data_IF_987824958309
#
_entry.id   IF_987824958309
#
_cell.length_a   1.000
_cell.length_b   1.000
_cell.length_c   1.000
_cell.angle_alpha   90.00
_cell.angle_beta   90.00
_cell.angle_gamma   90.00
#
_symmetry.space_group_name_H-M   'P 1'
#
loop_
_entity.id
_entity.type
_entity.pdbx_description
1 polymer ?
#
# COMPACT_ATOMS: atom_id res chain seq x y z
N UNK A 1 -11.66 8.33 37.33
CA UNK A 1 -11.62 7.54 35.96
C UNK A 1 -10.53 7.54 35.31
N UNK A 2 -9.98 6.38 34.99
CA UNK A 2 -8.75 6.49 34.31
C UNK A 2 -8.52 6.98 32.73
N UNK A 3 -8.02 7.03 32.15
CA UNK A 3 -7.64 7.89 30.43
C UNK A 3 -7.66 6.25 29.93
N UNK A 4 -9.00 6.28 29.22
CA UNK A 4 -9.02 5.18 28.56
C UNK A 4 -8.19 5.04 27.86
N UNK A 5 -7.60 3.84 26.98
CA UNK A 5 -6.56 4.06 26.08
C UNK A 5 -6.46 4.24 24.86
N UNK A 6 -5.94 4.51 23.88
CA UNK A 6 -6.00 5.06 22.86
C UNK A 6 -5.38 4.39 21.33
N UNK A 7 -5.39 4.14 20.44
CA UNK A 7 -4.58 4.09 19.13
C UNK A 7 -4.67 4.44 17.66
N UNK A 8 -4.48 5.25 16.94
CA UNK A 8 -4.47 6.11 15.84
C UNK A 8 -3.49 5.32 15.02
N UNK A 9 -4.25 5.01 14.45
CA UNK A 9 -3.71 4.29 12.83
C UNK A 9 -4.62 5.48 10.94
N UNK A 10 -3.53 5.48 10.48
CA UNK A 10 -3.78 6.34 9.01
C UNK A 10 -3.91 5.15 8.43
N UNK A 11 -4.97 4.79 7.19
CA UNK A 11 -4.89 3.84 6.10
C UNK A 11 -5.53 4.79 5.01
N UNK A 12 -4.69 4.44 4.12
CA UNK A 12 -4.40 5.72 2.70
C UNK A 12 -4.22 4.32 1.49
N UNK A 13 -4.37 4.83 0.15
CA UNK A 13 -4.30 4.23 -1.07
C UNK A 13 -2.86 3.88 -0.97
N UNK A 14 -2.18 2.88 -1.57
CA UNK A 14 -1.00 2.53 -1.88
C UNK A 14 -0.59 3.10 -3.07
N UNK A 15 0.66 3.71 -2.61
CA UNK A 15 1.51 4.83 -3.55
C UNK A 15 1.99 4.76 -4.47
N UNK A 16 1.89 3.85 -5.07
CA UNK A 16 2.23 2.89 -6.58
C UNK A 16 1.41 3.01 -7.89
N UNK A 17 0.02 3.88 -7.42
CA UNK A 17 -0.88 4.00 -8.08
C UNK A 17 -1.52 5.38 -7.68
N UNK A 18 -2.14 6.21 -8.42
CA UNK A 18 -2.89 7.32 -7.82
C UNK A 18 -4.33 6.72 -8.47
N UNK A 19 -5.14 7.04 -7.26
CA UNK A 19 -6.50 7.25 -7.24
C UNK A 19 -7.58 7.36 -8.19
N UNK A 20 -8.89 7.01 -8.48
CA UNK A 20 -9.85 8.16 -9.08
C UNK A 20 -10.01 9.17 -8.62
N UNK A 21 -10.19 9.13 -7.45
CA UNK A 21 -10.35 10.24 -6.28
C UNK A 21 -9.34 11.26 -6.87
N UNK A 22 -7.85 10.83 -6.77
CA UNK A 22 -6.36 11.72 -6.99
C UNK A 22 -6.71 12.44 -8.35
N UNK A 23 -7.82 11.69 -9.58
CA UNK A 23 -7.65 12.45 -10.86
C UNK A 23 -8.31 13.43 -10.81
N UNK A 24 -9.25 13.42 -10.11
CA UNK A 24 -10.49 14.43 -10.18
C UNK A 24 -10.22 15.43 -9.10
N UNK A 25 -9.71 15.56 -8.23
CA UNK A 25 -8.80 16.37 -7.53
C UNK A 25 -7.88 17.18 -8.15
N UNK A 26 -6.91 16.46 -9.03
CA UNK A 26 -5.84 17.14 -9.80
C UNK A 26 -6.79 17.87 -10.83
N UNK A 27 -7.51 17.72 -11.19
CA UNK A 27 -8.27 17.90 -12.77
C UNK A 27 -8.94 19.65 -12.17
N UNK A 28 -9.69 19.45 -10.69
CA UNK A 28 -9.96 20.74 -10.61
C UNK A 28 -8.92 21.88 -9.65
N UNK A 29 -8.14 21.24 -9.47
CA UNK A 29 -6.80 22.00 -9.65
C UNK A 29 -6.34 22.92 -10.42
N UNK A 30 -6.36 22.31 -11.79
CA UNK A 30 -6.18 22.46 -13.14
C UNK A 30 -7.30 23.52 -13.76
N UNK A 31 -8.36 23.42 -13.28
CA UNK A 31 -9.37 24.13 -13.41
C UNK A 31 -9.17 25.19 -12.85
N UNK A 32 -9.34 25.22 -11.42
CA UNK A 32 -8.81 26.86 -10.79
C UNK A 32 -7.44 27.44 -11.04
N UNK A 33 -6.84 27.05 -11.87
CA UNK A 33 -5.46 27.67 -12.41
C UNK A 33 -4.37 27.08 -11.83
N UNK A 34 -4.46 26.03 -10.83
CA UNK A 34 -3.27 25.43 -9.66
C UNK A 34 -2.71 24.37 -10.51
N UNK A 35 -1.63 24.13 -11.62
CA UNK A 35 -0.91 23.73 -12.20
C UNK A 35 0.25 23.14 -11.21
N UNK A 36 0.61 23.64 -10.29
CA UNK A 36 1.71 22.91 -9.21
C UNK A 36 1.57 21.72 -8.70
N UNK A 37 0.20 21.30 -8.28
CA UNK A 37 -0.31 20.29 -7.90
C UNK A 37 -0.07 19.26 -8.91
N UNK A 38 1.01 17.73 -8.21
CA UNK A 38 0.49 16.92 -9.71
C UNK A 38 -0.08 15.49 -8.93
N UNK A 39 0.06 15.52 -7.65
CA UNK A 39 -0.98 14.38 -7.09
C UNK A 39 -1.49 14.76 -5.78
N UNK A 40 -3.12 14.58 -5.36
CA UNK A 40 -3.73 14.55 -4.01
C UNK A 40 -4.14 12.97 -3.50
N UNK A 41 -3.98 12.90 -2.77
CA UNK A 41 -4.53 11.28 -2.02
C UNK A 41 -5.07 11.69 -1.40
N UNK A 42 -6.61 10.81 -0.70
CA UNK A 42 -6.78 11.11 0.43
C UNK A 42 -6.89 10.14 1.39
N UNK A 43 -6.66 10.10 2.76
CA UNK A 43 -6.01 9.04 3.77
C UNK A 43 -6.74 9.10 5.07
N UNK A 44 -7.63 8.23 5.43
CA UNK A 44 -8.45 8.40 7.08
C UNK A 44 -8.35 7.89 8.05
N UNK A 45 -7.72 8.53 9.39
CA UNK A 45 -7.16 8.76 10.53
C UNK A 45 -8.51 7.91 10.96
N UNK A 46 -8.15 6.90 11.91
CA UNK A 46 -8.87 6.26 13.01
C UNK A 46 -8.23 6.41 14.37
N UNK A 47 -9.06 7.30 15.55
CA UNK A 47 -8.71 7.10 16.89
C UNK A 47 -9.66 6.22 17.29
N UNK A 48 -8.94 5.10 17.46
CA UNK A 48 -9.67 4.54 18.72
C UNK A 48 -9.74 4.17 20.37
N UNK A 49 -11.33 4.33 20.80
CA UNK A 49 -10.12 4.36 22.52
C UNK A 49 -11.52 3.51 22.52
N UNK A 50 -10.34 2.48 23.70
CA UNK A 50 -10.55 1.10 24.33
C UNK A 50 -9.89 1.12 25.81
N UNK A 51 -10.69 0.14 26.53
CA UNK A 51 -10.57 -0.40 27.44
C UNK A 51 -10.27 -2.06 28.16
N UNK A 52 -8.83 -2.38 28.64
CA UNK A 52 -8.76 -3.60 28.71
C UNK A 52 -8.96 -3.91 29.60
N UNK A 53 -9.49 -5.49 29.83
CA UNK A 53 -9.69 -6.20 30.96
C UNK A 53 -8.89 -7.22 31.07
N UNK A 54 -8.27 -7.96 29.87
CA UNK A 54 -7.44 -8.92 29.59
C UNK A 54 -6.13 -8.23 28.61
N UNK A 55 -5.21 -7.78 29.33
CA UNK A 55 -3.82 -7.52 28.52
C UNK A 55 -4.34 -6.70 27.35
N UNK A 56 -3.79 -5.26 27.96
CA UNK A 56 -3.36 -4.17 27.00
C UNK A 56 -2.98 -4.67 25.65
N UNK A 57 -2.62 -5.05 25.28
CA UNK A 57 -1.81 -5.74 24.18
C UNK A 57 -2.52 -6.47 23.35
N UNK A 58 -2.88 -7.43 24.03
CA UNK A 58 -4.12 -8.70 23.30
C UNK A 58 -5.53 -8.00 22.74
N UNK A 59 -5.81 -7.13 23.83
CA UNK A 59 -7.20 -6.07 23.13
C UNK A 59 -6.66 -5.35 22.00
N UNK A 60 -5.57 -4.62 22.12
CA UNK A 60 -5.11 -3.71 20.84
C UNK A 60 -5.28 -5.21 19.50
N UNK A 61 -4.30 -5.74 19.80
CA UNK A 61 -4.10 -6.53 18.60
C UNK A 61 -5.53 -7.08 18.05
N UNK A 62 -6.47 -7.36 18.71
CA UNK A 62 -7.61 -7.64 18.27
C UNK A 62 -8.67 -6.88 17.51
N UNK A 63 -8.61 -5.77 18.47
CA UNK A 63 -9.04 -4.19 17.94
C UNK A 63 -8.43 -4.28 16.50
N UNK A 64 -7.02 -4.01 16.04
CA UNK A 64 -6.00 -3.72 15.19
C UNK A 64 -6.65 -4.78 14.11
N UNK A 65 -6.63 -5.55 13.66
CA UNK A 65 -7.38 -7.18 13.03
C UNK A 65 -8.44 -6.75 12.95
N UNK A 66 -9.79 -6.38 13.57
CA UNK A 66 -10.84 -6.39 13.38
C UNK A 66 -11.25 -4.88 12.16
N UNK A 67 -10.68 -3.78 12.75
CA UNK A 67 -10.69 -2.68 11.94
C UNK A 67 -10.23 -2.99 10.52
N UNK A 68 -8.62 -3.23 10.54
CA UNK A 68 -8.08 -3.41 9.30
C UNK A 68 -8.88 -3.87 8.47
N UNK A 69 -9.28 -5.38 9.12
CA UNK A 69 -9.97 -6.46 7.84
C UNK A 69 -11.14 -5.60 7.38
N UNK A 70 -11.88 -4.96 8.50
CA UNK A 70 -13.37 -4.15 7.48
C UNK A 70 -13.26 -3.08 6.46
N UNK A 71 -11.71 -2.24 7.34
CA UNK A 71 -12.01 -0.57 6.94
C UNK A 71 -10.83 -0.59 5.78
N UNK A 72 -9.60 -1.34 5.68
CA UNK A 72 -8.67 -1.71 4.76
C UNK A 72 -8.63 -2.50 3.88
N UNK A 73 -8.94 -2.19 2.34
CA UNK A 73 -9.10 -2.87 1.42
C UNK A 73 -7.27 -3.46 0.94
N UNK A 74 -7.30 -4.73 1.08
CA UNK A 74 -5.80 -4.96 1.33
C UNK A 74 -5.42 -4.84 -0.43
N UNK A 75 -6.05 -4.77 -1.47
CA UNK A 75 -5.52 -4.63 -2.38
C UNK A 75 -4.96 -3.33 -2.77
N UNK A 76 -5.70 -2.25 -2.57
CA UNK A 76 -5.35 -0.77 -2.71
C UNK A 76 -5.09 -0.25 -1.76
N UNK A 77 -4.95 -0.74 -0.65
CA UNK A 77 -4.68 0.37 0.47
C UNK A 77 -3.66 -0.32 1.55
N UNK A 78 -2.99 0.85 2.09
CA UNK A 78 -1.95 0.18 3.29
C UNK A 78 -2.30 1.32 4.69
N UNK A 79 -1.58 0.88 5.14
CA UNK A 79 -1.53 1.50 7.01
C UNK A 79 -0.31 2.17 7.06
N UNK A 80 0.01 3.10 7.08
CA UNK A 80 0.58 4.56 7.53
C UNK A 80 1.35 4.09 9.08
N UNK A 81 2.68 3.79 8.68
CA UNK A 81 2.78 3.74 9.98
C UNK A 81 3.68 5.01 10.62
N UNK A 82 3.95 6.18 9.63
CA UNK A 82 4.32 7.29 10.02
C UNK A 82 3.59 8.17 8.94
N UNK A 83 3.69 9.62 9.28
CA UNK A 83 3.06 10.60 8.49
C UNK A 83 3.79 10.71 7.25
N UNK A 84 3.14 10.74 6.10
CA UNK A 84 3.65 10.74 4.63
C UNK A 84 4.64 12.26 4.46
N UNK A 85 5.62 11.99 3.65
CA UNK A 85 6.42 13.05 3.60
C UNK A 85 6.28 13.31 1.84
N UNK A 86 6.05 12.47 1.46
CA UNK A 86 6.05 12.19 -0.02
C UNK A 86 5.44 10.91 -0.98
N UNK A 87 4.83 10.79 -2.04
CA UNK A 87 4.49 9.98 -2.85
C UNK A 87 4.97 8.78 -3.42
N UNK A 88 6.60 8.71 -3.10
CA UNK A 88 7.68 8.36 -3.52
C UNK A 88 7.89 7.02 -2.91
N UNK A 89 7.06 5.33 -3.57
CA UNK A 89 7.35 4.28 -3.07
C UNK A 89 8.54 4.02 -3.31
N UNK A 90 9.69 4.37 -3.32
CA UNK A 90 10.80 3.70 -3.34
C UNK A 90 11.13 2.42 -4.30
N UNK A 91 10.53 2.33 -5.42
CA UNK A 91 10.44 1.50 -6.52
C UNK A 91 11.02 2.03 -7.52
N UNK A 92 12.16 1.50 -7.84
CA UNK A 92 12.63 1.69 -9.46
C UNK A 92 11.84 1.03 -10.34
N UNK A 93 11.92 1.26 -11.88
CA UNK A 93 11.39 0.04 -12.89
C UNK A 93 12.64 -1.07 -13.14
N UNK A 94 12.27 -1.68 -13.26
CA UNK A 94 13.49 -3.01 -13.77
C UNK A 94 13.83 -2.40 -15.29
N UNK A 95 14.72 -2.69 -15.52
CA UNK A 95 15.48 -2.29 -17.34
C UNK A 95 15.01 -3.40 -18.09
N UNK A 96 14.52 -2.78 -19.19
CA UNK A 96 14.03 -3.49 -20.66
C UNK A 96 15.08 -4.55 -21.06
N UNK A 97 14.97 -5.75 -21.23
CA UNK A 97 16.06 -6.52 -22.06
C UNK A 97 15.03 -7.02 -22.57
N UNK A 98 15.83 -7.65 -23.91
CA UNK A 98 15.54 -8.71 -25.05
C UNK A 98 15.51 -9.82 -24.39
N UNK A 99 14.51 -10.80 -24.87
CA UNK A 99 14.56 -12.33 -24.72
C UNK A 99 14.90 -13.01 -26.26
N UNK A 100 15.88 -13.54 -26.32
CA UNK A 100 16.01 -14.31 -27.35
C UNK A 100 15.53 -15.23 -28.17
N UNK A 101 14.08 -15.08 -27.91
CA UNK A 101 13.01 -16.25 -28.40
C UNK A 101 13.45 -16.83 -30.29
N UNK A 102 13.90 -15.78 -31.04
CA UNK A 102 14.75 -15.95 -32.20
C UNK A 102 15.47 -17.13 -32.41
N UNK A 103 16.76 -17.01 -31.76
CA UNK A 103 18.01 -17.91 -31.47
C UNK A 103 17.35 -19.07 -30.83
N UNK A 104 16.85 -18.84 -29.43
CA UNK A 104 16.88 -20.32 -28.61
C UNK A 104 15.22 -20.98 -28.74
N UNK A 105 14.39 -20.29 -28.92
CA UNK A 105 13.17 -21.01 -29.31
C UNK A 105 12.59 -20.74 -27.81
N UNK A 106 11.51 -21.83 -27.54
CA UNK A 106 11.15 -22.74 -26.42
C UNK A 106 11.69 -22.54 -24.95
N UNK A 107 13.23 -22.19 -25.21
CA UNK A 107 13.92 -22.55 -23.74
C UNK A 107 14.10 -21.10 -23.11
N UNK A 108 14.64 -20.58 -24.14
CA UNK A 108 14.66 -18.74 -23.83
C UNK A 108 12.46 -18.38 -23.08
N UNK A 109 11.97 -18.95 -23.36
CA UNK A 109 11.07 -18.62 -22.82
C UNK A 109 10.13 -19.54 -21.51
N UNK A 110 10.96 -20.40 -21.69
CA UNK A 110 10.39 -21.45 -20.48
C UNK A 110 11.64 -20.41 -19.00
N UNK A 111 12.35 -20.25 -19.69
CA UNK A 111 13.52 -19.52 -18.36
C UNK A 111 13.05 -18.36 -18.27
N UNK A 112 12.03 -17.61 -18.85
CA UNK A 112 11.97 -16.19 -18.45
C UNK A 112 10.42 -16.29 -17.93
N UNK A 113 9.95 -17.54 -18.15
CA UNK A 113 8.58 -17.90 -17.13
C UNK A 113 8.76 -18.51 -15.81
N UNK A 114 9.81 -19.60 -15.69
CA UNK A 114 10.21 -19.53 -14.23
C UNK A 114 11.20 -18.52 -13.72
N UNK A 115 11.83 -17.81 -14.08
CA UNK A 115 12.23 -16.86 -13.62
C UNK A 115 10.99 -15.53 -12.83
N UNK A 116 10.10 -15.03 -13.92
CA UNK A 116 8.77 -14.39 -13.53
C UNK A 116 7.94 -14.96 -12.40
N UNK A 117 7.81 -16.54 -12.49
CA UNK A 117 7.41 -17.45 -11.30
C UNK A 117 7.98 -17.38 -10.01
N UNK A 118 9.21 -17.25 -10.21
CA UNK A 118 10.17 -17.31 -8.86
C UNK A 118 10.15 -15.72 -8.06
N UNK A 119 10.08 -14.62 -9.16
CA UNK A 119 9.71 -13.00 -8.68
C UNK A 119 8.67 -13.02 -7.79
N UNK A 120 7.62 -13.45 -8.55
CA UNK A 120 6.24 -13.21 -7.65
C UNK A 120 6.13 -14.46 -6.74
N UNK A 121 6.87 -15.46 -6.35
CA UNK A 121 7.13 -15.72 -5.10
C UNK A 121 7.89 -15.05 -3.95
N UNK A 122 8.79 -14.57 -4.31
CA UNK A 122 9.65 -13.58 -3.37
C UNK A 122 9.22 -12.18 -3.52
N UNK A 123 8.32 -11.94 -4.37
CA UNK A 123 7.20 -10.94 -3.64
C UNK A 123 6.07 -10.96 -2.57
N UNK A 124 5.75 -12.35 -2.84
CA UNK A 124 4.98 -13.05 -1.69
C UNK A 124 5.50 -13.12 -0.70
N UNK A 125 6.39 -13.52 -0.67
CA UNK A 125 7.00 -13.73 0.80
C UNK A 125 7.78 -12.80 1.44
N UNK A 126 7.89 -11.64 1.28
CA UNK A 126 8.01 -9.99 1.14
C UNK A 126 7.07 -9.35 1.99
N UNK A 127 5.88 -9.50 2.06
CA UNK A 127 4.55 -8.81 2.38
C UNK A 127 3.55 -10.10 3.92
N UNK A 128 4.75 -10.91 3.85
CA UNK A 128 3.59 -12.05 4.87
C UNK A 128 4.85 -11.99 6.15
N UNK A 129 5.97 -10.89 6.10
CA UNK A 129 6.79 -10.92 7.34
C UNK A 129 6.51 -9.72 7.69
N UNK A 130 5.63 -8.97 8.91
CA UNK A 130 5.69 -8.24 9.72
C UNK A 130 4.13 -8.73 10.87
#
# INVERSE_FOLDING_TARGET
MGEGQQWLVEVGPRLNFSTAWSSNAVAICRACGITAVKRIERATRYLVRYSSVKGEEETLAALQKALLTRECDRMTQEVYTTPLESFWHGKAVDPVRKIPIMERGMDALKEINDEIARSDRRRVLRHGSK
#
